data_IF_319045965595
#
_entry.id   IF_319045965595
#
_cell.length_a   1.000
_cell.length_b   1.000
_cell.length_c   1.000
_cell.angle_alpha   90.00
_cell.angle_beta   90.00
_cell.angle_gamma   90.00
#
_symmetry.space_group_name_H-M   'P 1'
#
loop_
_entity.id
_entity.type
_entity.pdbx_description
1 polymer ?
#
# COMPACT_ATOMS: atom_id res chain seq x y z
N UNK A 1 0.96 -94.10 -5.91
CA UNK A 1 1.46 -93.09 -5.69
C UNK A 1 0.38 -92.19 -5.01
N UNK A 2 -0.70 -92.27 -4.98
CA UNK A 2 -2.26 -91.59 -3.91
C UNK A 2 -1.81 -90.76 -2.66
N UNK A 3 -1.08 -92.09 -1.73
CA UNK A 3 -0.70 -91.38 -0.30
C UNK A 3 -0.04 -90.03 -0.24
N UNK A 4 1.10 -89.73 -1.09
CA UNK A 4 1.42 -87.94 -1.13
C UNK A 4 0.50 -86.91 -1.77
N UNK A 5 -0.22 -87.23 -2.13
CA UNK A 5 -1.98 -86.64 -2.63
C UNK A 5 -2.19 -86.19 -1.25
N UNK A 6 -3.23 -86.94 -0.25
CA UNK A 6 -3.78 -86.47 1.16
C UNK A 6 -2.95 -85.62 2.10
N UNK A 7 -1.52 -85.61 2.06
CA UNK A 7 -0.42 -84.72 3.52
C UNK A 7 -0.82 -83.86 2.55
N UNK A 8 -0.40 -83.53 1.46
CA UNK A 8 -0.76 -81.91 0.85
C UNK A 8 -1.89 -81.49 0.89
N UNK A 9 -3.31 -81.94 0.66
CA UNK A 9 -4.02 -81.08 1.05
C UNK A 9 -4.50 -81.10 2.73
N UNK A 10 -3.98 -81.94 3.40
CA UNK A 10 -4.17 -82.28 4.74
C UNK A 10 -3.17 -80.37 5.81
N UNK A 11 -2.40 -79.86 4.91
CA UNK A 11 -1.53 -79.16 5.45
C UNK A 11 -2.71 -77.59 4.85
N UNK A 12 -3.08 -77.85 3.69
CA UNK A 12 -3.56 -76.34 2.80
C UNK A 12 -4.33 -76.03 3.69
N UNK A 13 -5.18 -77.15 4.48
CA UNK A 13 -6.28 -76.71 5.34
C UNK A 13 -6.13 -76.25 6.59
N UNK A 14 -4.92 -76.45 7.02
CA UNK A 14 -4.46 -75.79 8.40
C UNK A 14 -3.70 -74.86 8.23
N UNK A 15 -3.31 -74.69 7.15
CA UNK A 15 -2.64 -73.25 6.65
C UNK A 15 -3.85 -72.07 6.26
N UNK A 16 -5.03 -72.51 6.25
CA UNK A 16 -6.43 -71.47 5.25
C UNK A 16 -7.15 -71.14 6.97
N UNK A 17 -6.94 -72.46 7.75
CA UNK A 17 -7.55 -71.63 9.14
C UNK A 17 -6.84 -70.81 9.88
N UNK A 18 -4.98 -71.27 9.90
CA UNK A 18 -4.13 -70.05 10.46
C UNK A 18 -4.27 -68.51 10.50
N UNK A 19 -5.19 -68.19 9.15
CA UNK A 19 -5.02 -66.77 8.58
C UNK A 19 -6.01 -65.86 9.02
N UNK A 20 -6.79 -66.41 9.64
CA UNK A 20 -8.27 -65.98 10.18
C UNK A 20 -8.28 -65.54 11.52
N UNK A 21 -7.26 -65.66 12.32
CA UNK A 21 -7.13 -65.37 13.65
C UNK A 21 -6.23 -64.31 13.91
N UNK A 22 -6.59 -63.48 13.25
CA UNK A 22 -6.16 -61.72 14.10
C UNK A 22 -6.55 -60.74 13.06
N UNK A 23 -6.98 -59.95 13.26
CA UNK A 23 -7.51 -58.29 13.56
C UNK A 23 -8.92 -58.59 12.49
N UNK A 24 -10.11 -59.19 12.51
CA UNK A 24 -11.05 -58.37 13.33
C UNK A 24 -11.12 -58.01 14.59
N UNK A 25 -10.17 -56.88 15.18
CA UNK A 25 -10.29 -56.53 16.22
C UNK A 25 -11.76 -55.60 15.87
N UNK A 26 -13.42 -56.04 16.59
CA UNK A 26 -14.45 -55.61 16.63
C UNK A 26 -13.95 -54.21 17.44
N UNK A 27 -13.06 -53.05 16.63
CA UNK A 27 -13.64 -51.46 17.26
C UNK A 27 -14.87 -51.27 17.64
N UNK A 28 -15.20 -51.33 18.87
CA UNK A 28 -16.37 -50.26 19.23
C UNK A 28 -16.60 -49.47 18.75
N UNK A 29 -15.77 -48.22 17.87
CA UNK A 29 -16.18 -47.63 16.83
C UNK A 29 -15.33 -47.06 16.03
N UNK A 30 -15.55 -46.58 15.07
CA UNK A 30 -14.42 -45.81 14.04
C UNK A 30 -14.48 -44.39 13.97
N UNK A 31 -13.78 -43.27 14.13
CA UNK A 31 -14.23 -41.81 13.62
C UNK A 31 -13.51 -41.79 12.40
N UNK A 32 -13.60 -41.39 10.95
CA UNK A 32 -13.08 -40.87 10.20
C UNK A 32 -13.50 -39.43 10.04
N UNK A 33 -11.83 -38.73 10.09
CA UNK A 33 -12.31 -37.45 9.47
C UNK A 33 -11.90 -37.34 8.17
N UNK A 34 -12.44 -36.13 7.30
CA UNK A 34 -11.66 -36.34 5.67
C UNK A 34 -12.00 -34.28 5.93
N UNK A 35 -10.72 -33.39 5.52
CA UNK A 35 -10.63 -32.53 5.98
C UNK A 35 -10.05 -31.60 4.97
N UNK A 36 -10.61 -30.69 3.91
CA UNK A 36 -10.03 -30.24 2.45
C UNK A 36 -9.40 -29.02 2.66
N UNK A 37 -8.31 -29.13 3.24
CA UNK A 37 -7.54 -27.40 3.92
C UNK A 37 -7.35 -26.69 2.55
N UNK A 38 -7.80 -25.61 2.61
CA UNK A 38 -7.75 -24.22 1.69
C UNK A 38 -6.48 -23.44 1.71
N UNK A 39 -6.09 -22.66 1.37
CA UNK A 39 -4.41 -21.86 1.56
C UNK A 39 -4.99 -20.48 2.35
N UNK A 40 -4.39 -20.25 3.43
CA UNK A 40 -4.77 -19.40 4.48
C UNK A 40 -4.35 -17.76 3.87
N UNK A 41 -4.24 -17.68 3.31
CA UNK A 41 -4.08 -16.01 2.67
C UNK A 41 -4.32 -15.99 1.14
N UNK A 42 -5.05 -15.04 0.78
CA UNK A 42 -5.02 -14.49 -0.68
C UNK A 42 -4.36 -13.94 -1.26
N UNK A 43 -3.18 -13.47 -2.15
CA UNK A 43 -2.87 -12.33 -3.25
C UNK A 43 -3.61 -12.27 -4.02
N UNK A 44 -3.99 -10.61 -3.81
CA UNK A 44 -4.75 -9.85 -4.91
C UNK A 44 -6.00 -10.99 -5.18
N UNK A 45 -7.02 -11.42 -3.91
CA UNK A 45 -7.58 -12.45 -4.20
C UNK A 45 -7.64 -13.99 -4.91
N UNK A 46 -6.05 -14.19 -5.48
CA UNK A 46 -5.61 -15.11 -6.15
C UNK A 46 -5.39 -16.42 -5.16
N UNK A 47 -5.31 -17.71 -5.47
CA UNK A 47 -5.04 -18.49 -4.53
C UNK A 47 -3.42 -19.29 -5.35
N UNK A 48 -2.55 -19.91 -5.05
CA UNK A 48 -0.84 -20.17 -5.66
C UNK A 48 -1.25 -21.15 -6.68
N UNK A 49 -2.23 -21.50 -7.10
CA UNK A 49 -2.81 -22.45 -8.45
C UNK A 49 -2.54 -21.29 -9.93
N UNK A 50 -3.33 -19.73 -9.16
CA UNK A 50 -3.33 -18.94 -10.28
C UNK A 50 -2.21 -18.05 -10.18
N UNK A 51 -1.60 -18.25 -9.37
CA UNK A 51 0.37 -17.38 -9.14
C UNK A 51 1.41 -18.17 -10.28
N UNK A 52 2.38 -16.95 -10.57
CA UNK A 52 2.42 -16.02 -10.43
C UNK A 52 1.60 -14.69 -10.99
N UNK A 53 1.16 -13.75 -10.24
CA UNK A 53 0.92 -12.00 -10.79
C UNK A 53 2.11 -12.24 -11.79
N UNK A 54 1.98 -11.96 -12.84
CA UNK A 54 3.02 -11.62 -13.22
C UNK A 54 2.56 -9.82 -14.29
N UNK A 55 3.54 -8.88 -14.16
CA UNK A 55 3.67 -7.18 -14.40
C UNK A 55 4.61 -7.43 -14.99
N UNK A 56 4.61 -6.68 -15.95
CA UNK A 56 5.53 -5.68 -17.39
C UNK A 56 5.70 -4.33 -17.70
N UNK A 57 6.95 -3.76 -17.36
CA UNK A 57 6.98 -2.20 -17.77
C UNK A 57 8.25 -2.13 -18.34
N UNK A 58 8.03 -1.25 -19.04
CA UNK A 58 9.55 -0.68 -19.35
C UNK A 58 9.84 0.46 -18.53
N UNK A 59 11.49 0.65 -18.30
CA UNK A 59 11.82 2.00 -17.32
C UNK A 59 13.11 1.95 -17.75
N UNK A 60 13.42 3.21 -17.29
CA UNK A 60 15.28 3.63 -17.33
C UNK A 60 15.73 3.60 -16.31
N UNK A 61 17.03 3.63 -16.30
CA UNK A 61 17.79 3.27 -15.09
C UNK A 61 17.79 4.77 -14.30
N UNK A 62 17.20 4.49 -13.44
CA UNK A 62 17.34 5.67 -11.96
C UNK A 62 15.61 6.03 -12.11
N UNK A 63 14.83 5.40 -12.76
CA UNK A 63 13.53 5.47 -12.41
C UNK A 63 13.15 4.58 -11.29
N UNK A 64 11.86 4.93 -10.62
CA UNK A 64 11.02 4.20 -9.41
C UNK A 64 9.98 3.22 -10.50
N UNK A 65 9.25 2.43 -10.07
CA UNK A 65 7.82 1.83 -10.64
C UNK A 65 7.28 1.47 -9.22
N UNK A 66 6.74 1.39 -8.56
CA UNK A 66 5.28 0.95 -7.75
C UNK A 66 3.94 0.22 -8.54
N UNK A 67 3.98 -0.79 -8.17
CA UNK A 67 2.53 -1.76 -8.24
C UNK A 67 1.99 -1.86 -7.00
N UNK A 68 0.20 -1.53 -7.07
CA UNK A 68 -0.30 -2.02 -5.70
C UNK A 68 -0.89 -3.96 -5.41
N UNK A 69 -0.78 -4.05 -4.37
CA UNK A 69 -1.80 -5.63 -4.56
C UNK A 69 -2.45 -5.23 -3.18
N UNK A 70 -2.82 -6.60 -2.43
CA UNK A 70 -3.45 -6.80 -1.45
C UNK A 70 -3.34 -8.00 -0.93
N UNK A 71 -2.96 -8.44 0.79
CA UNK A 71 -3.04 -9.95 0.94
C UNK A 71 -4.29 -9.70 2.12
N UNK A 72 -5.35 -10.94 2.16
CA UNK A 72 -6.10 -10.88 2.83
C UNK A 72 -6.34 -12.93 3.53
N UNK A 73 -6.19 -12.12 5.01
CA UNK A 73 -6.24 -13.61 5.89
C UNK A 73 -7.84 -14.69 5.11
N UNK A 74 -7.92 -15.73 5.64
CA UNK A 74 -8.83 -16.37 5.60
C UNK A 74 -8.79 -17.33 6.50
N UNK A 75 -8.14 -17.14 7.31
CA UNK A 75 -7.73 -18.20 8.92
C UNK A 75 -8.78 -17.63 10.23
N UNK A 76 -8.98 -17.94 11.24
CA UNK A 76 -9.43 -17.50 12.30
C UNK A 76 -8.21 -17.59 13.00
N UNK A 77 -7.49 -17.02 12.65
CA UNK A 77 -6.00 -17.05 13.84
C UNK A 77 -4.90 -16.23 12.90
N UNK A 78 -3.93 -15.46 13.94
CA UNK A 78 -3.08 -14.83 13.32
C UNK A 78 -2.30 -15.66 12.12
N UNK A 79 -1.79 -15.45 10.69
CA UNK A 79 -0.52 -15.58 10.09
C UNK A 79 0.36 -15.00 10.21
N UNK A 80 1.84 -15.43 10.48
CA UNK A 80 3.13 -14.97 10.22
C UNK A 80 3.87 -15.06 9.24
N UNK A 81 3.75 -13.74 8.31
CA UNK A 81 4.33 -13.68 6.81
C UNK A 81 5.68 -13.17 6.93
N UNK A 82 6.33 -13.18 5.51
CA UNK A 82 7.50 -12.99 5.23
C UNK A 82 7.40 -12.58 3.68
N UNK A 83 7.75 -11.30 3.05
CA UNK A 83 8.26 -11.52 1.50
C UNK A 83 9.45 -11.54 1.12
N UNK A 84 9.35 -12.48 0.47
CA UNK A 84 10.84 -13.27 -0.26
C UNK A 84 11.12 -12.86 -1.63
N UNK A 85 12.16 -11.44 -2.18
CA UNK A 85 12.04 -11.04 -3.37
C UNK A 85 13.50 -12.15 -3.95
N UNK A 86 13.42 -12.57 -5.28
CA UNK A 86 14.37 -13.12 -5.80
C UNK A 86 14.41 -12.08 -7.13
N UNK A 87 15.56 -11.60 -7.63
CA UNK A 87 15.91 -11.11 -9.13
C UNK A 87 16.91 -11.88 -9.81
N UNK A 88 16.49 -12.05 -11.13
CA UNK A 88 17.16 -12.92 -11.69
C UNK A 88 18.85 -12.50 -12.24
N UNK A 89 19.27 -11.08 -12.34
CA UNK A 89 20.49 -10.24 -12.27
C UNK A 89 20.40 -9.61 -11.37
N UNK A 90 21.40 -9.22 -10.27
CA UNK A 90 21.78 -8.06 -9.54
C UNK A 90 22.65 -6.88 -10.02
N UNK A 91 21.84 -5.99 -10.65
CA UNK A 91 22.19 -4.91 -11.49
C UNK A 91 21.43 -3.47 -10.59
N UNK A 92 21.81 -3.64 -9.87
CA UNK A 92 21.42 -2.21 -8.54
C UNK A 92 19.98 -2.24 -8.60
N UNK A 93 18.76 -3.43 -8.46
CA UNK A 93 17.54 -2.58 -8.12
C UNK A 93 17.55 -3.17 -6.61
N UNK A 94 16.47 -2.33 -6.18
CA UNK A 94 15.70 -2.02 -4.52
C UNK A 94 14.69 -2.62 -4.59
N UNK A 95 14.09 -3.31 -3.70
CA UNK A 95 12.55 -3.78 -3.39
C UNK A 95 12.20 -2.95 -2.08
N UNK A 96 11.28 -2.13 -2.07
CA UNK A 96 10.87 -1.72 -0.63
C UNK A 96 9.11 -2.57 -0.72
N UNK A 97 8.42 -2.60 0.04
CA UNK A 97 7.54 -3.28 0.70
C UNK A 97 6.56 -2.34 1.48
N UNK A 98 5.61 -1.68 1.30
CA UNK A 98 4.87 0.04 1.85
C UNK A 98 3.54 -0.59 2.31
N UNK A 99 2.97 -0.76 3.34
CA UNK A 99 1.80 -0.10 3.84
C UNK A 99 0.77 1.03 3.50
N UNK A 100 -0.26 0.81 2.78
CA UNK A 100 -0.84 2.42 2.59
C UNK A 100 -1.84 2.60 3.92
N UNK A 101 -1.69 3.46 4.62
CA UNK A 101 -2.65 3.96 5.32
C UNK A 101 -3.64 4.68 5.18
N UNK A 102 -4.73 4.02 5.30
CA UNK A 102 -6.31 5.35 5.58
C UNK A 102 -6.23 6.32 6.29
N UNK A 103 -6.65 7.24 6.68
CA UNK A 103 -6.25 8.31 7.27
C UNK A 103 -7.38 9.57 7.47
N UNK A 104 -7.88 9.80 8.93
CA UNK A 104 -9.26 10.91 8.80
C UNK A 104 -8.51 11.88 9.89
N UNK A 105 -8.24 13.17 9.38
CA UNK A 105 -7.78 14.03 10.17
C UNK A 105 -8.89 15.20 10.16
N UNK A 106 -9.16 16.06 11.84
CA UNK A 106 -10.28 17.06 11.87
C UNK A 106 -9.48 18.35 12.45
N UNK A 107 -10.62 19.24 12.14
CA UNK A 107 -9.79 20.32 12.59
C UNK A 107 -8.82 20.71 13.56
N UNK A 108 -8.52 19.83 14.63
CA UNK A 108 -8.00 20.11 15.80
C UNK A 108 -6.22 19.08 15.42
N UNK A 109 -6.44 18.40 13.85
CA UNK A 109 -5.14 18.26 14.02
C UNK A 109 -4.19 19.27 13.24
N UNK A 110 -4.93 20.21 12.75
CA UNK A 110 -4.06 21.24 12.14
C UNK A 110 -3.42 22.38 12.90
N UNK A 111 -2.33 23.26 12.50
CA UNK A 111 -1.65 24.30 13.07
C UNK A 111 -2.14 25.43 12.24
N UNK A 112 -2.99 26.47 12.79
CA UNK A 112 -3.89 27.60 12.35
C UNK A 112 -2.42 28.70 12.62
N UNK A 113 -2.60 29.59 11.90
CA UNK A 113 -1.99 30.78 12.06
C UNK A 113 -3.12 31.91 12.63
N UNK A 114 -2.41 32.54 13.59
CA UNK A 114 -3.17 33.44 14.28
C UNK A 114 -5.06 33.40 14.61
N UNK A 115 -5.70 34.56 14.14
CA UNK A 115 -6.83 34.09 14.62
C UNK A 115 -7.45 33.64 13.17
N UNK A 116 -7.10 32.91 12.85
CA UNK A 116 -8.16 32.02 11.83
C UNK A 116 -8.40 30.77 12.73
N UNK A 117 -9.81 30.55 12.37
CA UNK A 117 -11.08 29.92 12.88
C UNK A 117 -10.56 28.63 12.13
N UNK A 118 -10.94 27.65 12.74
CA UNK A 118 -11.28 25.89 12.54
C UNK A 118 -12.03 26.01 11.25
N UNK A 119 -11.58 26.48 10.08
CA UNK A 119 -12.32 26.38 8.82
C UNK A 119 -11.93 25.03 8.05
N UNK A 120 -11.01 24.31 8.66
CA UNK A 120 -11.07 22.55 8.03
C UNK A 120 -11.55 21.73 8.71
N UNK A 121 -13.03 21.50 7.80
CA UNK A 121 -13.82 20.40 8.51
C UNK A 121 -12.93 18.95 8.44
N UNK A 122 -12.61 18.46 7.20
CA UNK A 122 -11.83 16.90 7.48
C UNK A 122 -10.79 17.02 5.77
N UNK A 123 -10.10 16.31 6.31
CA UNK A 123 -8.99 15.83 5.53
C UNK A 123 -9.12 14.35 5.28
N UNK A 124 -9.76 13.39 4.41
CA UNK A 124 -9.75 12.28 4.01
C UNK A 124 -8.41 11.89 3.53
N UNK A 125 -7.52 10.91 3.70
CA UNK A 125 -6.71 10.19 2.89
C UNK A 125 -7.17 8.88 2.86
N UNK A 126 -7.32 8.39 1.59
CA UNK A 126 -7.57 7.03 1.15
C UNK A 126 -6.88 6.27 0.01
N UNK A 127 -7.40 5.22 -0.53
CA UNK A 127 -6.68 4.12 -1.71
C UNK A 127 -8.25 4.46 -2.47
N UNK A 128 -7.37 5.12 -3.86
CA UNK A 128 -8.22 4.79 -5.26
C UNK A 128 -7.95 4.18 -5.80
N UNK A 129 -8.10 4.15 -6.71
CA UNK A 129 -7.58 2.85 -8.15
C UNK A 129 -6.35 3.53 -8.46
N UNK A 130 -5.57 2.85 -8.64
CA UNK A 130 -3.56 3.13 -9.06
C UNK A 130 -3.09 4.46 -8.27
N UNK A 131 -3.85 4.96 -6.75
CA UNK A 131 -3.30 6.32 -6.46
C UNK A 131 -3.58 6.33 -5.32
N UNK A 132 -3.15 7.62 -4.69
CA UNK A 132 -3.41 7.73 -3.55
C UNK A 132 -4.58 9.34 -3.29
N UNK A 133 -5.75 9.51 -2.64
CA UNK A 133 -6.58 10.29 -2.94
C UNK A 133 -6.62 11.20 -1.57
N UNK A 134 -6.54 12.57 -1.63
CA UNK A 134 -6.46 13.12 -0.26
C UNK A 134 -8.05 14.15 -0.69
N UNK A 135 -9.49 13.89 0.44
CA UNK A 135 -10.50 14.85 -0.15
C UNK A 135 -10.75 15.56 1.13
N UNK A 136 -10.44 16.95 1.08
CA UNK A 136 -10.49 18.12 1.36
C UNK A 136 -11.64 18.90 1.70
N UNK A 137 -12.09 18.86 2.74
CA UNK A 137 -13.43 19.29 3.03
C UNK A 137 -13.16 21.02 4.45
N UNK A 138 -14.35 21.36 3.15
CA UNK A 138 -13.89 23.32 4.58
C UNK A 138 -15.31 23.38 4.94
N UNK A 139 -15.37 24.01 6.33
CA UNK A 139 -16.08 24.13 6.40
C UNK A 139 -17.03 26.17 5.83
N UNK A 140 -18.09 25.90 5.19
CA UNK A 140 -18.51 27.14 4.11
C UNK A 140 -18.81 28.03 4.80
N UNK A 141 -19.41 28.26 5.57
CA UNK A 141 -19.83 29.22 6.91
C UNK A 141 -18.70 29.98 7.38
N UNK A 142 -17.70 29.55 7.56
CA UNK A 142 -16.00 29.99 8.43
C UNK A 142 -15.29 30.38 6.80
N UNK A 143 -15.16 30.08 5.84
CA UNK A 143 -14.74 30.56 4.44
C UNK A 143 -15.04 31.50 3.65
N UNK A 144 -16.80 31.64 3.87
CA UNK A 144 -17.65 32.32 3.09
C UNK A 144 -17.20 33.73 2.81
N UNK A 145 -17.32 34.53 1.85
CA UNK A 145 -15.91 35.83 1.90
C UNK A 145 -14.90 36.05 2.03
N UNK A 146 -14.02 34.88 1.54
CA UNK A 146 -12.69 34.20 1.87
C UNK A 146 -12.68 35.01 -0.12
N UNK A 147 -11.61 35.21 -1.00
CA UNK A 147 -11.31 35.72 -2.19
C UNK A 147 -10.12 34.92 -2.46
N UNK A 148 -9.04 33.82 -1.24
CA UNK A 148 -8.27 33.11 -1.92
C UNK A 148 -8.42 31.82 -0.59
N UNK A 149 -8.32 30.87 -1.24
CA UNK A 149 -8.64 29.36 -0.73
C UNK A 149 -8.00 28.39 -1.83
N UNK A 150 -7.37 28.00 -1.21
CA UNK A 150 -6.92 26.41 -2.04
C UNK A 150 -6.01 25.40 -1.02
N UNK A 151 -6.06 24.12 -1.44
CA UNK A 151 -5.18 22.85 -0.70
C UNK A 151 -4.01 22.64 -1.71
N UNK A 152 -2.66 22.73 -1.16
CA UNK A 152 -1.48 22.26 -1.51
C UNK A 152 -0.96 21.28 -0.93
N UNK A 153 -0.69 19.76 -1.57
CA UNK A 153 0.25 19.09 -0.58
C UNK A 153 1.51 19.48 -0.83
N UNK A 154 2.23 19.31 0.02
CA UNK A 154 3.81 18.68 -0.28
C UNK A 154 4.14 17.19 0.16
N UNK A 155 4.89 16.61 -1.15
CA UNK A 155 5.25 15.46 -1.34
C UNK A 155 6.75 15.23 -0.89
N UNK A 156 6.97 14.62 -0.19
CA UNK A 156 8.79 14.36 -0.57
C UNK A 156 9.26 13.01 -0.30
N UNK A 157 9.72 12.08 -1.42
CA UNK A 157 10.57 11.37 -1.48
C UNK A 157 11.70 11.16 -1.53
N UNK A 158 12.67 10.45 -1.43
CA UNK A 158 13.94 10.56 -1.22
C UNK A 158 14.84 10.70 -2.74
N UNK A 159 13.87 11.02 -3.70
CA UNK A 159 14.26 11.96 -5.40
C UNK A 159 13.73 13.31 -5.34
N UNK A 160 12.72 13.59 -5.10
CA UNK A 160 12.28 15.09 -5.57
C UNK A 160 11.24 15.14 -4.02
N UNK A 161 11.35 16.68 -3.80
CA UNK A 161 10.25 17.20 -2.91
C UNK A 161 9.38 18.23 -4.22
N UNK A 162 7.98 18.06 -3.83
CA UNK A 162 7.32 18.62 -5.11
C UNK A 162 6.03 19.22 -4.08
N UNK A 163 5.38 20.40 -4.13
CA UNK A 163 3.97 20.54 -4.17
C UNK A 163 3.08 20.29 -5.65
N UNK A 164 1.71 19.94 -4.47
CA UNK A 164 0.91 19.70 -6.11
C UNK A 164 -0.41 19.71 -5.35
N UNK A 165 -1.55 20.34 -6.09
CA UNK A 165 -2.43 20.79 -5.58
C UNK A 165 -3.46 22.13 -6.09
N UNK A 166 -4.22 22.66 -5.79
CA UNK A 166 -4.67 24.20 -5.96
C UNK A 166 -4.26 25.09 -5.52
N UNK A 167 -3.69 26.37 -5.95
CA UNK A 167 -3.38 27.50 -5.71
C UNK A 167 -3.95 28.45 -5.63
N UNK A 168 -4.31 29.45 -4.73
CA UNK A 168 -5.08 30.68 -5.31
C UNK A 168 -4.58 31.86 -6.01
N UNK A 169 -2.57 31.73 -6.07
CA UNK A 169 -2.51 32.74 -7.34
C UNK A 169 -1.98 32.00 -8.50
N UNK A 170 -3.28 31.13 -8.62
CA UNK A 170 -2.92 30.23 -10.09
C UNK A 170 -4.26 30.15 -11.33
N UNK A 171 -5.30 30.79 -10.81
CA UNK A 171 -6.51 30.83 -11.07
C UNK A 171 -7.47 29.92 -11.49
N UNK A 172 -7.35 28.61 -10.22
CA UNK A 172 -7.94 27.47 -10.02
C UNK A 172 -7.47 26.52 -11.23
N UNK A 173 -6.58 26.78 -11.85
CA UNK A 173 -5.40 25.28 -12.24
C UNK A 173 -4.82 25.13 -11.30
N UNK A 174 -4.56 23.20 -11.47
CA UNK A 174 -3.60 22.81 -10.75
C UNK A 174 -2.14 23.31 -10.70
N UNK A 175 -1.25 23.06 -9.45
CA UNK A 175 0.10 23.47 -10.03
C UNK A 175 1.40 22.87 -9.07
N UNK A 176 1.96 22.40 -9.97
CA UNK A 176 2.98 21.33 -9.24
C UNK A 176 4.39 22.15 -9.59
N UNK A 177 5.01 22.22 -8.65
CA UNK A 177 6.67 23.01 -8.65
C UNK A 177 7.45 21.78 -7.87
N UNK A 178 8.67 21.99 -8.09
CA UNK A 178 9.77 21.10 -7.63
C UNK A 178 10.60 21.88 -6.38
N UNK A 179 11.00 21.47 -5.64
CA UNK A 179 12.33 21.89 -4.68
C UNK A 179 13.64 21.22 -4.67
N UNK A 180 14.38 22.73 -5.92
CA UNK A 180 15.74 22.10 -6.21
C UNK A 180 17.01 23.17 -5.97
N UNK A 181 17.82 22.72 -5.22
CA UNK A 181 18.80 23.38 -4.84
C UNK A 181 18.53 24.34 -3.40
N UNK A 182 17.64 24.22 -2.76
CA UNK A 182 17.30 25.00 -1.88
C UNK A 182 15.84 25.88 -2.57
N UNK A 183 15.80 25.89 -3.20
CA UNK A 183 14.57 26.92 -3.87
C UNK A 183 13.46 25.96 -4.45
N UNK A 184 12.19 26.81 -4.60
CA UNK A 184 10.37 25.95 -5.11
C UNK A 184 11.10 26.61 -6.97
N UNK A 185 10.82 25.79 -7.36
CA UNK A 185 10.63 25.77 -8.95
C UNK A 185 9.42 27.02 -9.26
N UNK A 186 9.94 27.62 -10.60
CA UNK A 186 8.23 28.00 -11.20
C UNK A 186 7.41 26.71 -11.12
N UNK A 187 5.90 27.17 -11.76
CA UNK A 187 5.19 26.21 -11.86
C UNK A 187 5.67 25.17 -12.90
N UNK A 188 5.85 24.24 -12.77
CA UNK A 188 5.90 23.21 -13.86
C UNK A 188 4.98 22.37 -14.94
N UNK A 189 4.74 21.74 -15.77
CA UNK A 189 4.00 20.71 -16.10
C UNK A 189 3.42 19.65 -15.25
N UNK A 190 2.03 19.35 -14.87
CA UNK A 190 1.52 18.45 -13.92
C UNK A 190 1.87 17.11 -14.32
N UNK A 191 2.55 16.31 -13.84
CA UNK A 191 2.83 15.09 -14.28
C UNK A 191 1.87 13.94 -14.43
N UNK A 192 2.05 13.57 -15.24
CA UNK A 192 1.01 12.23 -15.96
C UNK A 192 -0.18 11.54 -15.13
N UNK A 193 -1.50 11.54 -14.61
CA UNK A 193 -1.94 10.82 -13.79
C UNK A 193 -2.69 11.72 -12.75
N UNK A 194 -1.60 12.97 -12.13
CA UNK A 194 -1.94 13.80 -11.16
C UNK A 194 -2.93 14.19 -11.25
N UNK A 195 -3.84 14.05 -11.04
CA UNK A 195 -5.36 15.15 -10.62
C UNK A 195 -5.52 15.95 -9.41
N UNK A 196 -6.33 16.86 -9.77
CA UNK A 196 -6.87 18.13 -8.79
C UNK A 196 -8.12 18.83 -8.95
N UNK A 197 -8.87 18.86 -8.63
CA UNK A 197 -10.49 19.35 -8.79
C UNK A 197 -10.54 19.67 -7.46
N UNK A 198 -11.50 20.74 -7.55
CA UNK A 198 -12.19 22.01 -6.97
C UNK A 198 -11.15 23.11 -7.53
N UNK A 199 -12.38 24.71 -7.31
CA UNK A 199 -12.00 25.84 -7.66
C UNK A 199 -11.04 26.10 -6.32
N UNK A 200 -10.23 27.58 -6.51
CA UNK A 200 -10.42 28.77 -5.75
C UNK A 200 -11.23 29.31 -5.19
N UNK A 201 -11.26 29.30 -4.05
CA UNK A 201 -12.47 29.95 -2.97
C UNK A 201 -14.22 28.62 -2.92
N UNK A 202 -13.74 27.31 -3.08
CA UNK A 202 -14.58 25.87 -3.38
C UNK A 202 -14.51 25.33 -2.00
N UNK A 203 -15.24 24.85 -1.23
CA UNK A 203 -15.43 24.03 0.30
C UNK A 203 -15.19 22.80 0.28
N UNK A 204 -14.71 22.19 -0.98
CA UNK A 204 -14.15 20.82 -1.37
C UNK A 204 -13.05 20.54 -2.15
N UNK A 205 -12.38 20.09 -2.03
CA UNK A 205 -11.18 19.61 -3.12
C UNK A 205 -10.52 18.04 -3.02
N UNK A 206 -10.51 17.86 -4.31
CA UNK A 206 -9.78 16.48 -4.18
C UNK A 206 -8.42 16.26 -5.20
N UNK A 207 -7.73 15.88 -4.56
CA UNK A 207 -6.37 15.74 -4.74
C UNK A 207 -5.63 14.32 -5.23
N UNK A 208 -5.25 13.99 -6.31
CA UNK A 208 -4.73 12.32 -6.57
C UNK A 208 -3.61 12.56 -7.09
N UNK A 209 -2.88 11.39 -6.50
CA UNK A 209 -1.24 11.00 -7.09
C UNK A 209 -1.19 9.58 -7.68
N UNK A 210 -1.03 9.12 -8.12
CA UNK A 210 -0.45 7.72 -8.42
C UNK A 210 0.47 7.56 -8.07
N UNK A 211 0.62 5.68 -7.49
CA UNK A 211 1.85 5.27 -6.68
C UNK A 211 3.15 5.22 -7.05
N UNK A 212 3.03 5.84 -8.70
CA UNK A 212 4.26 5.63 -9.38
C UNK A 212 5.65 6.80 -8.25
N UNK A 213 4.90 7.82 -8.00
CA UNK A 213 5.21 9.10 -7.68
C UNK A 213 5.31 8.90 -5.65
N UNK A 214 4.80 7.96 -5.29
CA UNK A 214 4.98 7.78 -3.47
C UNK A 214 5.55 6.94 -3.06
N UNK A 215 6.82 6.71 -3.84
CA UNK A 215 7.31 5.24 -3.24
C UNK A 215 8.40 5.98 -1.88
N UNK A 216 8.05 5.70 -0.90
CA UNK A 216 8.74 6.16 0.67
C UNK A 216 8.07 7.56 1.28
N UNK A 217 7.25 8.05 0.44
CA UNK A 217 6.47 9.29 0.22
C UNK A 217 6.53 9.48 1.56
N UNK A 218 7.11 11.04 2.38
CA UNK A 218 6.80 11.75 3.41
C UNK A 218 5.46 12.76 2.71
N UNK A 219 4.43 13.72 3.67
CA UNK A 219 3.83 14.57 3.05
C UNK A 219 3.30 15.59 4.13
N UNK A 220 2.71 16.80 3.76
CA UNK A 220 2.34 17.36 4.28
C UNK A 220 1.26 17.83 3.78
N UNK A 221 0.28 19.17 3.91
CA UNK A 221 -0.58 19.81 3.61
C UNK A 221 -0.90 21.24 4.22
N UNK A 222 -0.48 21.72 2.98
CA UNK A 222 -1.41 23.62 3.20
C UNK A 222 -2.63 23.97 2.68
N UNK A 223 -3.42 24.42 3.67
CA UNK A 223 -4.40 25.08 2.62
C UNK A 223 -4.48 26.81 3.06
N UNK A 224 -4.50 27.13 2.22
CA UNK A 224 -4.50 28.65 2.65
C UNK A 224 -5.86 29.17 2.52
N UNK A 225 -6.48 30.12 3.16
CA UNK A 225 -7.57 30.51 3.44
C UNK A 225 -7.82 32.69 3.89
N UNK A 226 -7.41 33.17 1.95
CA UNK A 226 -7.39 34.67 2.75
C UNK A 226 -8.90 35.21 2.50
N UNK A 227 -9.09 36.13 3.53
CA UNK A 227 -9.89 37.28 3.76
C UNK A 227 -9.89 38.72 3.50
N UNK A 228 -11.06 39.53 3.28
CA UNK A 228 -10.66 40.96 3.17
C UNK A 228 -10.58 41.05 4.29
N UNK A 229 -9.10 42.49 4.13
CA UNK A 229 -9.16 43.45 5.53
C UNK A 229 -7.52 43.07 5.96
N UNK A 230 -7.56 41.93 5.38
CA UNK A 230 -5.95 41.16 6.12
C UNK A 230 -5.57 40.59 5.34
N UNK A 231 -4.29 41.11 5.78
CA UNK A 231 -2.97 41.45 4.51
C UNK A 231 -1.55 40.18 4.97
N UNK A 232 -2.30 38.90 4.62
CA UNK A 232 -1.16 37.63 4.98
C UNK A 232 -1.75 36.66 4.53
N UNK A 233 -0.78 35.02 3.85
CA UNK A 233 -1.15 34.09 3.77
C UNK A 233 -1.43 33.55 4.93
N UNK A 234 -2.96 33.51 5.21
CA UNK A 234 -3.42 32.63 6.28
C UNK A 234 -3.44 31.39 5.99
N UNK A 235 -3.38 30.41 7.02
CA UNK A 235 -3.32 28.62 6.97
C UNK A 235 -3.63 28.04 7.47
N UNK A 236 -4.02 26.84 7.44
CA UNK A 236 -3.84 25.62 7.97
C UNK A 236 -3.46 24.87 7.81
N UNK A 237 -1.97 23.81 8.32
CA UNK A 237 -1.25 23.51 7.84
C UNK A 237 -1.78 21.90 8.59
N UNK A 238 -0.84 20.33 8.09
CA UNK A 238 -0.59 19.30 8.59
C UNK A 238 0.56 18.56 8.52
N UNK A 239 1.08 17.94 9.24
CA UNK A 239 1.80 18.40 10.71
C UNK A 239 1.58 19.81 10.83
N UNK A 240 1.46 19.68 12.48
CA UNK A 240 1.31 21.06 13.42
C UNK A 240 3.21 21.46 13.41
N UNK A 241 3.85 20.46 13.53
CA UNK A 241 5.69 20.72 13.79
C UNK A 241 5.89 20.88 11.96
N UNK A 242 5.14 21.05 11.14
CA UNK A 242 5.69 21.22 9.53
C UNK A 242 6.76 22.16 9.81
N UNK A 243 7.90 22.72 9.07
CA UNK A 243 8.41 23.50 8.78
C UNK A 243 7.85 24.93 7.13
N UNK A 244 6.58 24.35 6.72
CA UNK A 244 5.98 24.29 5.80
C UNK A 244 7.36 24.95 4.61
N UNK A 245 6.83 25.41 3.73
CA UNK A 245 7.49 25.98 2.61
C UNK A 245 8.99 26.72 2.63
N UNK A 246 9.71 27.16 3.69
CA UNK A 246 10.83 27.53 4.16
C UNK A 246 12.03 25.91 4.76
N UNK A 247 11.37 25.50 5.49
CA UNK A 247 11.91 23.60 5.70
C UNK A 247 10.97 22.45 5.33
N UNK A 248 10.60 22.39 3.76
CA UNK A 248 10.11 21.46 3.81
C UNK A 248 9.70 20.02 4.39
N UNK A 249 11.06 19.62 4.14
CA UNK A 249 11.86 18.11 5.32
C UNK A 249 11.22 18.06 6.11
N UNK A 250 11.33 18.94 7.43
CA UNK A 250 11.27 19.35 9.12
C UNK A 250 10.13 18.98 9.05
N UNK A 251 9.73 17.88 10.35
CA UNK A 251 8.02 18.22 10.58
C UNK A 251 7.23 17.12 9.75
N UNK A 252 7.36 16.60 8.28
CA UNK A 252 6.65 15.72 7.68
C UNK A 252 5.93 14.30 8.00
N UNK A 253 4.65 14.09 7.95
CA UNK A 253 4.19 12.96 7.97
C UNK A 253 4.63 11.92 7.30
N UNK A 254 4.84 10.65 7.45
CA UNK A 254 4.82 9.10 6.61
C UNK A 254 3.57 9.00 6.30
N UNK A 255 3.33 9.44 4.75
CA UNK A 255 2.31 8.78 3.80
C UNK A 255 2.16 7.36 4.15
N UNK A 256 3.05 6.44 3.71
CA UNK A 256 3.33 5.22 4.15
C UNK A 256 4.17 4.69 4.87
N UNK A 257 3.69 3.33 5.70
CA UNK A 257 4.78 3.09 6.61
C UNK A 257 5.41 1.62 6.00
N UNK A 258 6.83 1.31 5.71
CA UNK A 258 7.42 0.35 5.56
C UNK A 258 6.92 -1.30 6.00
N UNK A 259 6.83 -1.97 5.71
CA UNK A 259 6.45 -3.94 6.15
C UNK A 259 7.88 -4.46 5.94
N UNK A 260 8.22 -4.18 7.40
CA UNK A 260 9.68 -5.10 7.32
C UNK A 260 8.95 -6.64 7.80
N UNK A 261 9.99 -7.83 6.92
CA UNK A 261 9.43 -8.75 7.01
C UNK A 261 10.34 -9.07 8.63
N UNK A 262 10.03 -10.26 8.78
CA UNK A 262 8.51 -11.23 9.18
C UNK A 262 7.51 -10.03 9.68
N UNK A 263 6.37 -10.21 9.21
CA UNK A 263 5.11 -9.59 10.04
C UNK A 263 3.34 -10.29 9.57
N UNK A 264 2.62 -10.00 10.57
CA UNK A 264 1.46 -10.62 10.86
C UNK A 264 0.47 -10.28 10.27
N UNK A 265 -0.42 -11.05 10.05
CA UNK A 265 -2.05 -10.69 9.67
C UNK A 265 -2.99 -11.42 10.69
N UNK A 266 -3.99 -10.45 11.02
CA UNK A 266 -4.71 -10.53 11.70
C UNK A 266 -6.10 -11.88 10.85
N UNK A 267 -6.99 -12.47 12.13
CA UNK A 267 -8.04 -13.04 11.85
C UNK A 267 -9.07 -12.19 10.17
N UNK A 268 -8.51 -12.65 9.30
CA UNK A 268 -9.63 -11.97 8.44
C UNK A 268 -9.00 -10.35 7.79
N UNK A 269 -8.37 -10.01 8.09
CA UNK A 269 -7.36 -8.96 8.08
C UNK A 269 -7.05 -8.76 6.25
N UNK A 270 -7.31 -7.75 5.77
CA UNK A 270 -7.00 -7.37 4.43
C UNK A 270 -5.62 -6.20 4.45
N UNK A 271 -4.52 -6.63 4.27
CA UNK A 271 -3.59 -5.70 4.09
C UNK A 271 -3.19 -5.53 2.56
N UNK A 272 -3.54 -3.74 2.43
CA UNK A 272 -3.37 -2.93 0.69
C UNK A 272 -1.92 -2.30 1.12
N UNK A 273 -0.95 -2.72 0.49
CA UNK A 273 0.63 -2.19 -0.11
C UNK A 273 0.67 -1.91 -1.64
N UNK A 274 2.04 -1.12 -1.46
CA UNK A 274 2.67 -1.49 -2.69
C UNK A 274 3.93 -1.80 -3.00
N UNK A 275 4.19 -2.84 -3.26
CA UNK A 275 5.68 -3.03 -4.01
C UNK A 275 6.11 -1.92 -4.87
N UNK A 276 7.49 -1.28 -4.22
CA UNK A 276 8.01 -0.30 -5.33
C UNK A 276 9.82 -0.69 -5.64
N UNK A 277 9.53 -1.07 -7.06
CA UNK A 277 11.22 -1.58 -7.50
C UNK A 277 12.03 0.18 -7.58
N UNK A 278 13.12 0.44 -7.24
CA UNK A 278 13.87 1.47 -7.89
C UNK A 278 15.15 0.99 -8.27
N UNK A 279 15.41 1.30 -9.77
CA UNK A 279 16.27 0.86 -10.32
C UNK A 279 17.55 1.80 -10.56
N UNK A 280 18.69 1.23 -10.14
CA UNK A 280 20.11 2.36 -10.62
C UNK A 280 20.13 3.11 -12.02
N UNK A 281 21.01 4.38 -11.50
CA UNK A 281 21.15 5.12 -12.51
C UNK A 281 21.90 4.24 -13.80
N UNK A 282 23.03 3.37 -13.20
CA UNK A 282 24.05 2.81 -14.24
C UNK A 282 23.44 1.16 -14.39
N UNK A 283 22.43 0.85 -14.33
CA UNK A 283 21.96 -0.14 -14.44
C UNK A 283 22.04 -0.63 -16.00
N UNK A 284 22.45 -1.93 -16.45
CA UNK A 284 22.36 -2.42 -17.73
C UNK A 284 21.19 -2.55 -18.74
N UNK A 285 21.11 -1.77 -19.39
CA UNK A 285 19.77 -1.79 -20.59
C UNK A 285 19.66 -3.37 -20.77
N UNK A 286 18.80 -3.99 -19.94
CA UNK A 286 18.19 -5.83 -20.28
C UNK A 286 16.98 -6.44 -19.67
N UNK A 287 16.57 -7.18 -20.16
CA UNK A 287 15.23 -7.80 -19.27
C UNK A 287 15.74 -8.62 -17.89
N UNK A 288 15.15 -7.81 -16.84
CA UNK A 288 15.16 -8.26 -15.37
C UNK A 288 13.52 -8.77 -14.78
N UNK A 289 13.48 -10.02 -14.28
CA UNK A 289 12.52 -10.51 -13.76
C UNK A 289 12.53 -10.45 -12.05
N UNK A 290 11.82 -9.43 -11.27
CA UNK A 290 11.81 -9.63 -10.26
C UNK A 290 10.53 -10.45 -9.87
N UNK A 291 10.58 -11.36 -8.52
CA UNK A 291 9.53 -12.45 -8.16
C UNK A 291 9.68 -12.20 -6.64
N UNK A 292 8.49 -11.26 -6.31
CA UNK A 292 8.47 -11.76 -4.86
C UNK A 292 6.94 -13.10 -4.57
N UNK A 293 8.00 -13.33 -3.47
CA UNK A 293 6.77 -14.53 -2.66
C UNK A 293 6.31 -14.18 -1.45
N UNK A 294 5.34 -14.29 -1.62
CA UNK A 294 4.59 -14.39 0.34
C UNK A 294 4.57 -15.71 0.79
N UNK A 295 5.70 -15.91 2.20
CA UNK A 295 5.67 -17.01 2.60
C UNK A 295 5.32 -17.09 4.03
N UNK A 296 5.08 -18.69 4.63
CA UNK A 296 4.98 -18.15 6.15
C UNK A 296 6.57 -18.10 6.80
N UNK A 297 6.23 -17.20 7.57
CA UNK A 297 7.18 -17.10 8.54
C UNK A 297 7.78 -18.00 9.31
N UNK A 298 8.79 -18.15 9.87
CA UNK A 298 9.56 -19.47 10.34
C UNK A 298 10.49 -18.80 11.91
#
# INVERSE_FOLDING_TARGET
MQRKKMLIAGLAIALLIGIVSAWTISYFGQIQMTANVKQAVLLDGKDIRDMPITESCDVAGGETVCSFHWLESKTSVPVDLAFVTGITYDGGITVGYYKVGELTLGASDFLYRDPAVEYVSSVVVSLGDGCVVWTIDLNGSLISGHWSTGAQLLIATPEVIYTFGISPGAASQPVYKEYIDGAWSSPLPVPEGMEASGNVNDEHFVLKIPFKYLCGAKWAINIEASWAGHSGSWYAQYPKEWGRWANPTVGVANLLTEITSPFALAPGERLDFIICYKFAVNIYPGTYTITTTVVPAS
#
